data_IF_966344856372
#
_entry.id   IF_966344856372
#
_cell.length_a   1.000
_cell.length_b   1.000
_cell.length_c   1.000
_cell.angle_alpha   90.00
_cell.angle_beta   90.00
_cell.angle_gamma   90.00
#
_symmetry.space_group_name_H-M   'P 1'
#
loop_
_entity.id
_entity.type
_entity.pdbx_description
1 polymer ?
#
# COMPACT_ATOMS: atom_id res chain seq x y z
N UNK A 1 -29.44 -38.66 -60.95
CA UNK A 1 -30.55 -37.74 -60.00
C UNK A 1 -31.00 -36.82 -60.84
N UNK A 2 -30.04 -35.37 -61.44
CA UNK A 2 -30.77 -34.23 -62.18
C UNK A 2 -31.74 -34.61 -63.08
N UNK A 3 -31.90 -35.87 -63.62
CA UNK A 3 -32.97 -35.91 -64.33
C UNK A 3 -34.16 -36.42 -63.64
N UNK A 4 -34.80 -36.91 -62.40
CA UNK A 4 -35.62 -37.31 -61.88
C UNK A 4 -36.03 -35.73 -60.98
N UNK A 5 -35.77 -34.96 -60.33
CA UNK A 5 -36.25 -33.91 -60.07
C UNK A 5 -36.61 -33.30 -60.99
N UNK A 6 -36.39 -32.90 -62.67
CA UNK A 6 -36.43 -32.24 -63.29
C UNK A 6 -37.78 -32.46 -63.84
N UNK A 7 -37.95 -34.26 -64.03
CA UNK A 7 -39.24 -34.69 -64.63
C UNK A 7 -40.20 -34.76 -63.57
N UNK A 8 -40.15 -34.91 -62.67
CA UNK A 8 -41.19 -35.03 -61.20
C UNK A 8 -41.44 -33.33 -61.15
N UNK A 9 -40.94 -32.34 -61.11
CA UNK A 9 -41.40 -31.27 -60.85
C UNK A 9 -42.13 -31.31 -62.35
N UNK A 10 -41.94 -31.05 -63.36
CA UNK A 10 -42.65 -30.88 -64.46
C UNK A 10 -44.17 -31.50 -64.54
N UNK A 11 -44.26 -32.70 -63.85
CA UNK A 11 -45.43 -33.21 -63.67
C UNK A 11 -46.54 -33.16 -62.79
N UNK A 12 -46.43 -31.92 -62.15
CA UNK A 12 -47.20 -31.53 -61.19
C UNK A 12 -48.04 -30.13 -61.77
N UNK A 13 -49.22 -30.08 -61.12
CA UNK A 13 -49.65 -28.96 -61.79
C UNK A 13 -49.33 -27.47 -61.72
N UNK A 14 -49.14 -26.52 -62.06
CA UNK A 14 -48.93 -24.97 -61.68
C UNK A 14 -49.46 -24.87 -60.22
N UNK A 15 -50.56 -25.10 -59.67
CA UNK A 15 -50.89 -24.64 -58.30
C UNK A 15 -50.52 -25.90 -57.22
N UNK A 16 -49.98 -27.21 -57.87
CA UNK A 16 -48.61 -27.94 -56.89
C UNK A 16 -47.59 -27.08 -56.84
N UNK A 17 -47.26 -26.54 -58.00
CA UNK A 17 -45.84 -26.23 -57.82
C UNK A 17 -45.53 -24.50 -56.94
N UNK A 18 -46.84 -23.74 -57.30
CA UNK A 18 -47.10 -22.30 -56.43
C UNK A 18 -47.31 -22.77 -55.01
N UNK A 19 -47.70 -23.96 -54.41
CA UNK A 19 -47.85 -24.34 -52.99
C UNK A 19 -46.53 -24.55 -52.52
N UNK A 20 -45.52 -25.71 -53.35
CA UNK A 20 -44.30 -25.69 -52.82
C UNK A 20 -43.32 -25.23 -52.80
N UNK A 21 -43.62 -23.84 -53.87
CA UNK A 21 -42.89 -23.00 -54.04
C UNK A 21 -43.12 -22.07 -52.47
N UNK A 22 -44.56 -21.97 -52.22
CA UNK A 22 -44.70 -21.07 -51.27
C UNK A 22 -44.23 -21.65 -49.75
N UNK A 23 -44.52 -22.78 -49.50
CA UNK A 23 -44.18 -23.67 -48.68
C UNK A 23 -42.70 -23.53 -48.19
N UNK A 24 -41.78 -23.60 -49.14
CA UNK A 24 -40.19 -23.61 -48.91
C UNK A 24 -39.74 -22.63 -48.64
N UNK A 25 -40.64 -21.07 -49.50
CA UNK A 25 -40.02 -19.98 -48.79
C UNK A 25 -40.40 -19.50 -47.63
N UNK A 26 -41.39 -20.30 -47.09
CA UNK A 26 -41.53 -19.86 -45.49
C UNK A 26 -40.54 -20.53 -44.52
N UNK A 27 -40.44 -21.68 -44.93
CA UNK A 27 -39.44 -23.18 -44.16
C UNK A 27 -38.14 -22.27 -44.29
N UNK A 28 -38.02 -21.31 -45.65
CA UNK A 28 -36.49 -21.18 -45.42
C UNK A 28 -36.67 -19.71 -45.03
N UNK A 29 -37.65 -19.05 -44.64
CA UNK A 29 -37.45 -17.31 -44.11
C UNK A 29 -37.74 -17.42 -41.96
N UNK A 30 -37.95 -18.87 -42.45
CA UNK A 30 -38.83 -19.04 -40.78
C UNK A 30 -37.08 -19.38 -39.95
N UNK A 31 -36.25 -20.54 -40.91
CA UNK A 31 -35.01 -21.06 -40.44
C UNK A 31 -33.29 -19.35 -40.53
N UNK A 32 -33.44 -18.67 -41.43
CA UNK A 32 -33.11 -17.30 -41.47
C UNK A 32 -33.29 -16.57 -40.70
N UNK A 33 -34.54 -16.38 -40.40
CA UNK A 33 -35.22 -15.57 -39.16
C UNK A 33 -34.77 -16.17 -37.65
N UNK A 34 -34.76 -17.19 -37.65
CA UNK A 34 -34.21 -18.44 -36.26
C UNK A 34 -32.77 -18.00 -36.05
N UNK A 35 -32.01 -18.46 -37.08
CA UNK A 35 -30.27 -18.09 -37.22
C UNK A 35 -30.22 -16.42 -36.67
N UNK A 36 -31.14 -15.94 -37.22
CA UNK A 36 -30.71 -14.25 -36.89
C UNK A 36 -31.11 -13.74 -35.58
N UNK A 37 -31.87 -14.79 -35.07
CA UNK A 37 -32.37 -14.20 -33.52
C UNK A 37 -31.25 -14.89 -33.00
N UNK A 38 -30.95 -15.99 -33.22
CA UNK A 38 -29.82 -16.44 -32.13
C UNK A 38 -28.84 -16.31 -32.49
N UNK A 39 -28.04 -15.49 -33.57
CA UNK A 39 -27.36 -14.89 -33.20
C UNK A 39 -26.60 -13.66 -32.90
N UNK A 40 -28.13 -12.73 -32.92
CA UNK A 40 -28.34 -11.52 -32.29
C UNK A 40 -28.69 -11.80 -30.56
N UNK A 41 -28.97 -12.90 -29.96
CA UNK A 41 -28.79 -12.79 -28.47
C UNK A 41 -27.43 -13.42 -27.82
N UNK A 42 -26.72 -14.27 -28.71
CA UNK A 42 -25.16 -14.68 -28.83
C UNK A 42 -24.58 -12.80 -28.50
N UNK A 43 -25.00 -12.49 -29.33
CA UNK A 43 -23.96 -11.05 -29.77
C UNK A 43 -24.43 -9.96 -28.11
N UNK A 44 -25.57 -9.91 -28.54
CA UNK A 44 -26.47 -9.39 -26.84
C UNK A 44 -25.51 -10.03 -25.53
N UNK A 45 -25.66 -10.94 -25.25
CA UNK A 45 -25.03 -11.20 -23.96
C UNK A 45 -23.72 -11.59 -23.99
N UNK A 46 -22.65 -11.68 -24.99
CA UNK A 46 -21.53 -10.89 -25.34
C UNK A 46 -21.37 -9.48 -24.99
N UNK A 47 -22.05 -8.49 -25.30
CA UNK A 47 -22.16 -7.35 -24.63
C UNK A 47 -22.68 -6.78 -23.21
N UNK A 48 -23.84 -7.84 -23.03
CA UNK A 48 -23.88 -7.86 -21.08
C UNK A 48 -23.06 -8.20 -20.20
N UNK A 49 -22.47 -9.26 -20.83
CA UNK A 49 -21.30 -9.96 -20.03
C UNK A 49 -20.11 -8.86 -19.68
N UNK A 50 -19.84 -8.11 -21.24
CA UNK A 50 -18.20 -6.96 -20.80
C UNK A 50 -19.02 -5.93 -20.61
N UNK A 51 -20.45 -5.53 -20.36
CA UNK A 51 -20.88 -4.07 -19.74
C UNK A 51 -21.14 -4.95 -18.18
N UNK A 52 -21.37 -5.63 -18.04
CA UNK A 52 -21.22 -6.53 -16.28
C UNK A 52 -19.67 -6.32 -15.65
N UNK A 53 -18.89 -6.65 -16.87
CA UNK A 53 -17.59 -6.94 -16.14
C UNK A 53 -16.96 -5.85 -16.14
N UNK A 54 -17.84 -4.61 -17.04
CA UNK A 54 -16.64 -3.02 -16.79
C UNK A 54 -17.58 -2.74 -15.76
N UNK A 55 -18.84 -2.46 -15.16
CA UNK A 55 -19.28 -2.17 -14.15
C UNK A 55 -19.02 -2.44 -12.79
N UNK A 56 -18.69 -3.96 -13.28
CA UNK A 56 -18.17 -4.83 -11.64
C UNK A 56 -17.08 -4.06 -11.38
N UNK A 57 -15.70 -3.81 -12.62
CA UNK A 57 -14.61 -3.18 -12.35
C UNK A 57 -14.53 -2.00 -11.72
N UNK A 58 -15.64 -0.94 -12.40
CA UNK A 58 -15.51 0.26 -12.02
C UNK A 58 -16.11 0.39 -10.51
N UNK A 59 -17.37 -0.63 -9.94
CA UNK A 59 -17.77 -0.88 -8.91
C UNK A 59 -16.19 -0.90 -7.88
N UNK A 60 -14.99 -1.83 -7.72
CA UNK A 60 -14.64 -2.51 -7.38
C UNK A 60 -13.06 -1.13 -7.03
N UNK A 61 -13.33 -0.04 -8.53
CA UNK A 61 -12.36 0.40 -8.40
C UNK A 61 -12.77 1.77 -7.59
N UNK A 62 -13.97 2.28 -7.66
CA UNK A 62 -14.54 2.86 -6.52
C UNK A 62 -14.44 2.25 -5.09
N UNK A 63 -14.63 1.29 -4.81
CA UNK A 63 -14.67 0.96 -3.42
C UNK A 63 -12.90 0.97 -2.55
N UNK A 64 -12.40 0.62 -3.59
CA UNK A 64 -10.82 0.47 -3.19
C UNK A 64 -10.51 2.27 -3.06
N UNK A 65 -10.98 2.95 -3.91
CA UNK A 65 -10.55 4.08 -3.56
C UNK A 65 -11.09 4.84 -2.53
N UNK A 66 -12.55 4.46 -1.90
CA UNK A 66 -12.67 5.22 -0.67
C UNK A 66 -11.95 4.17 0.19
N UNK A 67 -11.88 3.17 0.19
CA UNK A 67 -10.74 2.56 1.44
C UNK A 67 -9.43 3.07 1.12
N UNK A 68 -8.58 3.13 0.39
CA UNK A 68 -7.39 4.35 0.58
C UNK A 68 -7.80 5.29 0.70
N UNK A 69 -8.69 6.40 0.76
CA UNK A 69 -8.83 8.03 1.25
C UNK A 69 -9.22 7.43 2.65
N UNK A 70 -9.62 6.47 3.09
CA UNK A 70 -9.96 6.61 4.42
C UNK A 70 -8.63 6.23 5.65
N UNK A 71 -7.60 5.08 4.77
CA UNK A 71 -6.50 4.85 5.18
C UNK A 71 -5.39 6.30 5.44
N UNK A 72 -5.40 7.23 4.62
CA UNK A 72 -4.34 8.09 4.03
C UNK A 72 -5.14 9.09 5.08
N UNK A 73 -6.67 9.37 5.92
CA UNK A 73 -6.73 10.65 6.23
C UNK A 73 -6.58 9.42 7.96
N UNK A 74 -6.75 8.28 7.91
CA UNK A 74 -6.12 7.88 9.47
C UNK A 74 -4.55 7.72 10.13
N UNK A 75 -3.76 8.02 8.41
CA UNK A 75 -2.35 8.01 8.86
C UNK A 75 -1.92 9.86 8.52
N UNK A 76 -2.78 10.24 8.34
CA UNK A 76 -2.30 11.94 8.02
C UNK A 76 -3.28 12.44 9.78
N UNK A 77 -4.04 11.64 10.35
CA UNK A 77 -4.29 11.85 11.70
C UNK A 77 -3.34 11.57 12.59
N UNK A 78 -3.33 10.91 12.59
CA UNK A 78 -1.97 9.78 13.09
C UNK A 78 -0.54 10.58 13.30
N UNK A 79 -0.06 11.16 12.26
CA UNK A 79 0.96 11.39 11.69
C UNK A 79 1.03 13.08 12.66
N UNK A 80 -0.28 13.90 12.29
CA UNK A 80 -0.77 15.12 12.71
C UNK A 80 -0.06 14.87 14.29
N UNK A 81 -0.98 14.12 15.08
CA UNK A 81 -1.49 13.99 16.51
C UNK A 81 0.02 13.70 17.24
N UNK A 82 0.98 12.79 16.47
CA UNK A 82 2.18 12.32 17.45
C UNK A 82 3.48 13.54 16.64
N UNK A 83 3.18 14.50 15.86
CA UNK A 83 3.87 15.71 15.58
C UNK A 83 3.75 16.75 16.76
N UNK A 84 2.30 16.91 16.76
CA UNK A 84 1.67 17.96 17.77
C UNK A 84 1.78 17.81 19.19
N UNK A 85 1.58 16.45 19.77
CA UNK A 85 2.27 15.70 20.76
C UNK A 85 3.37 16.07 21.08
N UNK A 86 4.60 16.07 20.45
CA UNK A 86 5.95 16.47 20.71
C UNK A 86 6.37 18.06 20.60
N UNK A 87 5.69 18.66 19.48
CA UNK A 87 5.93 19.97 19.99
C UNK A 87 5.21 20.54 21.03
N UNK A 88 4.25 20.25 21.28
CA UNK A 88 3.28 20.78 22.68
C UNK A 88 4.28 20.42 23.77
N UNK A 89 4.79 19.27 23.63
CA UNK A 89 5.96 19.51 24.93
C UNK A 89 6.50 20.56 25.38
N UNK A 90 6.97 20.61 23.72
CA UNK A 90 8.66 21.17 23.96
C UNK A 90 8.11 22.84 24.14
N UNK A 91 6.83 23.51 24.00
CA UNK A 91 6.62 24.47 23.72
C UNK A 91 5.98 25.23 25.62
N UNK A 92 5.38 23.68 25.84
CA UNK A 92 5.53 23.52 27.44
C UNK A 92 6.18 23.64 28.54
N UNK A 93 7.31 22.65 28.18
CA UNK A 93 8.38 22.98 28.61
C UNK A 93 9.28 24.54 28.70
N UNK A 94 9.32 24.90 27.28
CA UNK A 94 9.92 26.14 27.29
C UNK A 94 9.04 27.27 28.10
N UNK A 95 7.96 27.21 28.02
CA UNK A 95 6.89 28.12 28.99
C UNK A 95 6.94 28.30 30.12
N UNK A 96 6.53 26.91 30.69
CA UNK A 96 7.37 26.79 31.92
C UNK A 96 8.68 27.41 32.67
N UNK A 97 9.32 27.02 32.24
CA UNK A 97 10.94 27.67 32.31
C UNK A 97 10.98 29.38 32.51
N UNK A 98 10.49 29.63 30.92
CA UNK A 98 9.95 31.46 31.18
C UNK A 98 9.12 31.83 32.61
N UNK A 99 7.82 31.26 32.70
CA UNK A 99 7.27 31.89 33.37
C UNK A 99 8.16 31.36 35.08
N UNK A 100 8.28 30.51 35.38
CA UNK A 100 8.87 30.03 36.58
C UNK A 100 10.37 31.55 36.73
N UNK A 101 10.79 31.40 36.08
CA UNK A 101 12.04 32.56 35.69
C UNK A 101 11.57 34.16 36.49
N UNK A 102 10.11 34.63 36.10
CA UNK A 102 9.40 35.79 36.33
C UNK A 102 8.79 35.79 37.43
N UNK A 103 8.88 34.71 38.18
CA UNK A 103 8.19 34.48 39.33
C UNK A 103 6.92 33.89 39.12
N UNK A 104 5.90 33.61 38.26
CA UNK A 104 4.73 33.38 38.16
C UNK A 104 4.74 31.74 38.09
N UNK A 105 3.74 31.44 39.33
CA UNK A 105 3.10 29.89 38.88
C UNK A 105 2.60 29.38 37.89
N UNK A 106 3.39 28.39 36.99
CA UNK A 106 2.67 28.27 35.62
C UNK A 106 1.91 26.60 36.00
N UNK A 107 1.61 25.70 35.18
CA UNK A 107 1.33 24.61 34.88
C UNK A 107 2.24 23.38 34.36
N UNK A 108 2.21 23.17 34.93
CA UNK A 108 3.10 21.61 34.85
C UNK A 108 2.76 21.25 33.22
N UNK A 109 3.84 20.61 32.46
CA UNK A 109 3.39 20.15 31.42
C UNK A 109 2.45 19.22 31.23
N UNK A 110 1.47 18.69 30.27
CA UNK A 110 0.34 17.53 30.52
C UNK A 110 0.89 16.73 30.04
N UNK A 111 1.66 16.78 29.07
CA UNK A 111 2.48 15.15 28.14
C UNK A 111 3.01 14.25 29.03
N UNK A 112 2.79 12.88 29.04
CA UNK A 112 3.23 11.41 29.42
C UNK A 112 3.78 10.73 28.79
N UNK A 113 4.92 9.71 29.22
CA UNK A 113 5.48 8.81 28.30
C UNK A 113 4.71 7.80 27.66
N UNK A 114 3.57 7.54 28.71
CA UNK A 114 2.12 6.68 27.82
C UNK A 114 1.66 7.06 26.44
N UNK A 115 1.38 8.96 26.85
CA UNK A 115 0.58 9.36 25.61
C UNK A 115 1.64 9.42 24.59
N UNK A 116 3.15 9.45 24.70
CA UNK A 116 3.75 9.69 23.89
C UNK A 116 3.64 8.81 22.98
N UNK A 117 3.89 7.40 23.48
CA UNK A 117 4.40 5.73 23.07
C UNK A 117 3.23 5.60 22.49
N UNK A 118 2.01 5.93 22.43
CA UNK A 118 0.72 5.72 22.29
C UNK A 118 0.68 6.09 20.75
N UNK A 119 0.67 7.53 20.52
CA UNK A 119 0.91 8.65 19.54
C UNK A 119 1.71 7.88 18.27
N UNK A 120 2.90 7.45 18.62
CA UNK A 120 4.28 6.50 17.95
C UNK A 120 3.39 5.06 17.82
N UNK A 121 2.80 4.53 18.54
CA UNK A 121 2.31 3.37 18.19
C UNK A 121 0.83 3.18 17.36
N UNK A 122 0.31 4.48 17.37
CA UNK A 122 -0.74 4.50 16.44
C UNK A 122 -0.45 4.64 15.00
N UNK A 123 0.75 5.65 15.12
CA UNK A 123 1.29 6.05 13.64
C UNK A 123 1.98 5.47 13.06
N UNK A 124 2.80 4.01 13.42
CA UNK A 124 3.72 2.78 12.86
C UNK A 124 2.44 2.11 12.55
N UNK A 125 1.11 1.55 13.35
CA UNK A 125 -0.12 0.78 12.88
C UNK A 125 -0.44 1.32 11.80
N UNK A 126 -0.96 3.20 11.26
CA UNK A 126 -1.44 3.13 10.29
C UNK A 126 -0.54 3.51 9.07
N UNK A 127 1.19 3.53 9.47
CA UNK A 127 2.10 3.12 8.09
C UNK A 127 1.75 1.58 7.94
N UNK A 128 2.03 1.08 8.77
CA UNK A 128 1.61 -0.30 8.39
C UNK A 128 0.25 -1.13 7.68
N UNK A 129 -0.79 -0.56 8.21
CA UNK A 129 -1.68 -0.36 7.26
C UNK A 129 -2.08 -0.42 5.88
N UNK A 130 -0.97 1.17 5.06
CA UNK A 130 -0.77 1.64 4.05
C UNK A 130 -0.29 0.55 3.46
N UNK A 131 1.20 -0.12 4.13
CA UNK A 131 1.79 -1.19 3.25
C UNK A 131 1.09 -2.29 2.88
N UNK A 132 0.08 -2.42 3.87
CA UNK A 132 -0.57 -3.84 3.79
C UNK A 132 -1.40 -3.13 2.63
N UNK A 133 -2.17 -2.09 2.81
CA UNK A 133 -2.94 -2.04 1.17
C UNK A 133 -2.14 -1.83 -0.37
N UNK A 134 -1.11 -1.53 0.29
CA UNK A 134 -0.53 -1.63 -1.33
C UNK A 134 0.18 -3.25 -1.71
N UNK A 135 0.28 -4.22 -0.91
CA UNK A 135 0.50 -5.29 -0.79
C UNK A 135 -0.44 -6.42 -1.56
N UNK A 136 -1.56 -5.70 -0.65
CA UNK A 136 -2.87 -6.41 -1.26
C UNK A 136 -3.74 -6.23 -2.60
N UNK A 137 -3.31 -5.20 -3.13
CA UNK A 137 -3.62 -4.65 -4.58
C UNK A 137 -2.74 -4.52 -5.68
N UNK A 138 -1.32 -5.25 -4.64
CA UNK A 138 -0.69 -5.11 -5.78
C UNK A 138 -1.15 -5.28 -7.55
N UNK A 139 -2.05 -5.72 -7.40
CA UNK A 139 -2.63 -6.54 -8.91
C UNK A 139 -2.85 -5.58 -10.13
N UNK A 140 -3.55 -3.75 -9.36
CA UNK A 140 -3.65 -2.51 -10.13
C UNK A 140 -2.52 -2.59 -10.68
N UNK A 141 -1.34 -2.01 -10.02
CA UNK A 141 -0.44 -1.68 -10.58
C UNK A 141 0.67 -2.36 -9.94
N UNK A 142 2.32 -2.52 -10.44
CA UNK A 142 3.00 -3.00 -9.73
C UNK A 142 4.12 -2.42 -9.33
N UNK A 143 3.68 -1.16 -9.80
CA UNK A 143 4.64 0.00 -9.18
C UNK A 143 4.18 0.79 -8.12
N UNK A 144 3.13 0.35 -7.53
CA UNK A 144 2.50 0.67 -6.51
C UNK A 144 3.59 0.68 -4.81
N UNK A 145 4.38 -0.98 -5.53
CA UNK A 145 4.88 -0.89 -4.25
C UNK A 145 6.19 0.13 -3.82
N UNK A 146 6.59 0.73 -4.50
CA UNK A 146 7.67 1.80 -4.35
C UNK A 146 6.99 2.79 -2.81
N UNK A 147 5.71 3.16 -2.92
CA UNK A 147 4.79 3.34 -1.39
C UNK A 147 4.92 2.61 -0.19
N UNK A 148 4.89 0.96 -0.45
CA UNK A 148 5.31 0.65 0.67
C UNK A 148 6.87 0.94 1.24
N UNK A 149 7.85 0.50 -0.04
CA UNK A 149 9.44 0.81 -0.14
C UNK A 149 9.61 2.25 0.88
N UNK A 150 8.61 3.28 0.50
CA UNK A 150 8.67 4.27 0.96
C UNK A 150 8.50 4.72 2.48
N UNK A 151 7.37 4.34 2.78
CA UNK A 151 7.09 4.17 3.76
C UNK A 151 8.14 3.44 4.78
N UNK A 152 8.64 1.89 5.04
CA UNK A 152 9.69 0.97 5.64
C UNK A 152 10.87 2.19 5.55
N UNK A 153 11.13 2.95 4.67
CA UNK A 153 12.57 3.52 4.72
C UNK A 153 12.16 4.93 5.73
N UNK A 154 11.22 5.47 5.59
CA UNK A 154 10.34 6.74 6.25
C UNK A 154 10.48 5.79 8.38
N UNK A 155 9.82 5.03 8.54
CA UNK A 155 9.16 4.09 9.43
C UNK A 155 10.52 3.48 9.98
N UNK A 156 12.12 3.38 9.43
CA UNK A 156 13.12 3.52 10.22
C UNK A 156 14.11 4.40 9.88
N UNK A 157 14.03 5.53 9.41
CA UNK A 157 14.60 6.73 10.05
C UNK A 157 13.98 6.98 10.96
N UNK A 158 12.00 7.56 11.52
CA UNK A 158 12.14 7.22 12.24
C UNK A 158 12.21 6.84 13.53
N UNK A 159 12.47 5.64 13.54
CA UNK A 159 12.73 4.91 14.81
C UNK A 159 14.53 5.44 15.04
N UNK A 160 15.26 5.52 14.35
CA UNK A 160 16.65 6.02 14.42
C UNK A 160 16.67 7.45 14.98
N UNK A 161 15.68 8.08 14.74
CA UNK A 161 15.73 9.07 15.41
C UNK A 161 14.78 9.59 16.70
N UNK A 162 13.62 8.49 16.75
CA UNK A 162 12.94 8.49 18.21
C UNK A 162 13.42 8.05 19.14
N UNK A 163 14.01 7.04 19.05
CA UNK A 163 14.68 6.59 20.43
C UNK A 163 15.67 7.14 21.26
N UNK A 164 17.00 7.73 20.75
CA UNK A 164 17.49 9.07 20.94
C UNK A 164 16.53 9.92 21.86
N UNK A 165 15.41 10.79 20.60
CA UNK A 165 14.81 11.47 21.49
C UNK A 165 14.15 10.90 22.76
N UNK A 166 13.19 10.01 22.72
CA UNK A 166 12.69 9.27 23.76
C UNK A 166 13.29 9.68 25.00
N UNK A 167 14.45 8.64 25.03
CA UNK A 167 15.48 8.49 26.19
C UNK A 167 15.64 10.06 26.75
N UNK A 168 16.11 11.06 25.58
CA UNK A 168 16.18 12.70 26.32
C UNK A 168 15.16 13.08 26.94
N UNK A 169 13.91 12.84 26.48
CA UNK A 169 12.82 13.32 26.92
C UNK A 169 12.47 12.84 28.66
N UNK A 170 12.44 11.12 28.23
CA UNK A 170 11.94 10.54 29.45
C UNK A 170 11.46 10.91 30.83
N UNK A 171 13.33 11.63 31.20
CA UNK A 171 13.14 12.05 32.55
C UNK A 171 12.51 13.26 33.04
N UNK A 172 12.46 14.16 31.81
CA UNK A 172 11.25 15.65 32.00
C UNK A 172 9.90 15.71 31.92
N UNK A 173 9.74 14.41 31.22
CA UNK A 173 7.94 13.64 31.57
C UNK A 173 7.66 13.91 32.85
N UNK A 174 6.44 14.65 33.19
CA UNK A 174 5.95 14.41 34.76
C UNK A 174 5.40 13.04 34.60
N UNK A 175 5.63 12.17 36.07
CA UNK A 175 5.11 10.68 36.27
C UNK A 175 3.58 10.90 37.03
N UNK A 176 2.42 10.44 36.66
CA UNK A 176 1.83 10.35 37.20
C UNK A 176 0.42 11.62 37.46
N UNK A 177 -0.89 11.39 37.66
CA UNK A 177 -1.50 12.37 37.79
C UNK A 177 -1.10 13.37 39.36
N UNK A 178 -0.60 14.31 39.14
CA UNK A 178 -0.93 15.37 40.16
C UNK A 178 -0.10 14.74 41.59
N UNK A 179 1.17 14.37 41.87
CA UNK A 179 2.27 14.53 42.96
C UNK A 179 1.32 13.52 43.48
N UNK A 180 0.85 11.90 43.16
CA UNK A 180 0.14 11.13 43.93
C UNK A 180 1.51 9.80 44.28
N UNK A 181 2.48 10.39 43.71
CA UNK A 181 3.53 9.60 44.04
C UNK A 181 4.32 10.03 45.00
N UNK A 182 4.35 9.35 46.39
CA UNK A 182 5.14 10.62 47.35
C UNK A 182 6.77 9.93 46.79
N UNK A 183 7.15 11.04 47.15
CA UNK A 183 8.77 11.43 46.50
C UNK A 183 9.10 11.98 45.50
N UNK A 184 8.29 11.84 44.19
CA UNK A 184 8.90 12.14 43.22
C UNK A 184 8.08 13.42 42.63
N UNK A 185 9.36 14.78 43.03
CA UNK A 185 9.11 16.07 42.78
C UNK A 185 9.31 16.13 41.24
N UNK A 186 8.43 16.39 40.36
CA UNK A 186 9.25 16.73 38.98
C UNK A 186 9.65 18.16 39.37
N UNK A 187 10.89 18.30 38.40
CA UNK A 187 11.45 19.85 38.49
C UNK A 187 11.60 19.87 36.55
N UNK A 188 11.75 21.21 36.66
CA UNK A 188 11.75 21.64 35.57
C UNK A 188 13.52 21.00 34.65
N UNK A 189 13.83 20.88 33.73
CA UNK A 189 14.99 20.91 33.40
C UNK A 189 15.42 22.31 32.86
N UNK A 190 16.86 22.41 32.73
CA UNK A 190 17.52 24.12 32.50
C UNK A 190 17.37 24.05 31.20
N UNK A 191 17.66 25.37 30.47
CA UNK A 191 17.62 25.70 29.73
C UNK A 191 18.20 25.31 28.33
N UNK A 192 19.38 24.94 28.66
CA UNK A 192 20.18 23.62 28.01
C UNK A 192 19.53 22.67 27.58
N UNK A 193 19.26 22.27 28.17
CA UNK A 193 18.19 20.31 27.97
C UNK A 193 17.31 20.65 26.90
N UNK A 194 16.48 21.96 28.00
CA UNK A 194 15.19 22.02 26.59
C UNK A 194 15.64 22.52 25.23
N UNK A 195 16.79 23.45 25.12
CA UNK A 195 17.22 22.93 23.75
C UNK A 195 17.41 21.86 23.19
N UNK A 196 18.36 21.28 23.75
CA UNK A 196 18.59 19.94 23.43
C UNK A 196 17.26 18.77 23.39
N UNK A 197 16.80 19.01 23.77
CA UNK A 197 15.32 18.67 23.51
C UNK A 197 14.76 18.86 22.29
N UNK A 198 14.53 19.84 22.46
CA UNK A 198 14.00 20.71 21.03
C UNK A 198 14.54 20.72 19.56
N UNK A 199 15.87 20.74 19.76
CA UNK A 199 16.81 20.40 18.54
C UNK A 199 16.82 18.74 18.49
N UNK A 200 16.60 17.44 19.35
CA UNK A 200 16.23 16.17 19.10
C UNK A 200 14.93 15.67 18.37
N UNK A 201 14.47 16.89 18.74
CA UNK A 201 12.94 16.38 18.15
C UNK A 201 12.87 17.06 16.62
N UNK A 202 13.47 17.65 16.33
CA UNK A 202 12.90 18.37 14.61
C UNK A 202 13.49 17.06 13.71
N UNK A 203 14.45 16.03 14.37
CA UNK A 203 14.24 14.92 13.10
C UNK A 203 13.25 14.11 13.47
N UNK A 204 12.84 13.91 14.16
CA UNK A 204 11.55 13.19 14.38
C UNK A 204 10.28 13.62 13.45
N UNK A 205 10.30 15.12 13.81
CA UNK A 205 8.85 15.87 13.17
C UNK A 205 9.15 15.36 11.99
N UNK A 206 10.51 15.61 11.30
CA UNK A 206 10.42 15.24 10.16
C UNK A 206 10.26 14.26 9.03
N UNK A 207 10.71 13.30 10.05
CA UNK A 207 10.53 11.93 9.36
C UNK A 207 8.87 11.48 9.49
N UNK A 208 8.20 12.36 10.60
CA UNK A 208 6.83 12.06 10.17
C UNK A 208 6.21 12.77 9.09
N UNK A 209 6.54 14.19 9.27
CA UNK A 209 5.51 14.86 8.27
C UNK A 209 6.32 13.95 6.55
N UNK A 210 7.59 13.74 5.97
CA UNK A 210 8.17 12.71 5.32
C UNK A 210 7.08 11.69 4.99
N UNK A 211 6.06 10.92 6.22
CA UNK A 211 5.26 10.01 6.03
C UNK A 211 3.98 10.44 5.53
N UNK A 212 3.58 11.53 6.18
CA UNK A 212 2.30 12.52 5.27
C UNK A 212 2.62 13.34 4.36
N UNK A 213 4.01 13.31 3.87
CA UNK A 213 4.51 14.15 2.26
C UNK A 213 4.24 12.53 1.50
N UNK A 214 4.38 11.25 1.76
CA UNK A 214 3.65 10.11 0.74
C UNK A 214 2.89 9.21 1.16
N UNK A 215 2.07 9.84 1.99
CA UNK A 215 -0.27 9.64 2.20
C UNK A 215 -0.07 10.10 1.08
N UNK A 216 0.09 12.10 0.92
CA UNK A 216 -0.64 12.50 0.32
C UNK A 216 -0.02 12.25 -1.41
N UNK A 217 0.92 12.13 -1.65
CA UNK A 217 1.68 11.40 -2.93
C UNK A 217 0.69 9.85 -3.12
N UNK A 218 0.51 9.28 -2.23
CA UNK A 218 -0.14 8.30 -2.73
C UNK A 218 -1.35 7.97 -2.73
N UNK A 219 -2.02 9.33 -1.99
CA UNK A 219 -4.01 9.40 -2.25
C UNK A 219 -3.36 9.68 -3.63
N UNK A 220 -3.14 10.49 -4.24
CA UNK A 220 -3.13 11.30 -5.73
C UNK A 220 -2.99 10.10 -6.53
N UNK A 221 -1.66 9.37 -6.72
CA UNK A 221 -1.73 8.52 -7.70
C UNK A 221 -2.48 7.78 -7.73
N UNK A 222 -3.25 7.04 -6.16
CA UNK A 222 -4.21 6.37 -6.35
C UNK A 222 -6.15 6.96 -7.21
N UNK A 223 -5.89 8.11 -7.03
CA UNK A 223 -6.83 8.91 -7.48
C UNK A 223 -6.79 9.10 -8.97
N UNK A 224 -5.07 9.30 -9.70
CA UNK A 224 -5.06 9.06 -10.78
C UNK A 224 -5.39 7.90 -11.68
N UNK A 225 -5.16 6.71 -10.76
CA UNK A 225 -5.00 5.35 -11.09
C UNK A 225 -6.46 4.66 -11.46
N UNK A 226 -7.06 5.26 -9.99
CA UNK A 226 -8.53 4.52 -10.04
C UNK A 226 -9.56 5.20 -10.97
N UNK A 227 -9.58 6.65 -11.11
CA UNK A 227 -10.43 7.73 -11.49
C UNK A 227 -10.13 8.10 -12.23
N UNK A 228 -8.95 8.45 -12.89
CA UNK A 228 -8.39 8.97 -13.90
C UNK A 228 -9.50 8.97 -15.17
N UNK A 229 -9.74 8.05 -15.75
CA UNK A 229 -9.91 7.52 -16.98
C UNK A 229 -11.44 8.14 -16.97
N UNK A 230 -12.00 7.98 -15.54
CA UNK A 230 -13.62 8.03 -15.54
C UNK A 230 -13.85 9.47 -15.75
N UNK A 231 -12.94 10.55 -15.01
CA UNK A 231 -13.27 12.27 -15.19
C UNK A 231 -12.60 12.75 -16.10
N UNK A 232 -11.46 12.07 -17.21
CA UNK A 232 -10.51 12.09 -18.20
C UNK A 232 -9.74 13.16 -17.31
N UNK A 233 -9.50 13.53 -16.64
CA UNK A 233 -8.27 14.62 -15.49
C UNK A 233 -7.81 13.71 -14.85
N UNK A 234 -6.43 14.43 -14.68
CA UNK A 234 -5.04 13.89 -14.04
C UNK A 234 -5.02 15.08 -13.01
N UNK A 235 -4.55 14.42 -11.58
CA UNK A 235 -4.29 15.54 -10.34
C UNK A 235 -2.68 15.81 -10.49
N UNK A 236 -2.06 16.90 -10.34
CA UNK A 236 -0.78 16.95 -10.74
C UNK A 236 -0.42 16.80 -9.62
N UNK A 237 1.37 16.06 -9.78
CA UNK A 237 2.08 16.28 -8.72
C UNK A 237 2.21 17.04 -7.38
N UNK A 238 2.22 16.59 -6.28
CA UNK A 238 2.91 17.87 -5.35
C UNK A 238 4.32 18.48 -6.15
N UNK A 239 4.45 19.68 -5.59
CA UNK A 239 5.89 20.85 -5.96
C UNK A 239 6.22 20.94 -4.47
N UNK A 240 7.17 20.21 -3.91
CA UNK A 240 7.27 20.93 -2.16
C UNK A 240 8.46 21.96 -2.73
N UNK A 241 8.31 22.87 -1.80
CA UNK A 241 9.31 24.23 -1.83
C UNK A 241 10.76 23.56 -1.53
N UNK A 242 10.97 22.45 -0.80
CA UNK A 242 12.51 22.05 -0.42
C UNK A 242 12.18 21.16 -1.70
N UNK A 243 13.63 21.47 -2.34
CA UNK A 243 13.64 20.31 -3.45
C UNK A 243 14.25 18.65 -3.06
N UNK A 244 14.86 18.88 -1.85
CA UNK A 244 14.93 17.37 -1.33
C UNK A 244 14.14 16.40 -0.78
N UNK A 245 12.84 17.22 -0.49
CA UNK A 245 11.67 16.27 -0.13
C UNK A 245 11.49 15.49 -1.75
N UNK A 246 11.50 14.02 -1.45
CA UNK A 246 11.04 13.23 -2.64
C UNK A 246 9.65 13.29 -2.75
N UNK A 247 8.98 13.35 -4.37
CA UNK A 247 7.70 12.90 -4.63
C UNK A 247 7.53 11.67 -5.01
N UNK A 248 6.86 10.99 -4.64
CA UNK A 248 6.61 9.64 -4.99
C UNK A 248 5.42 9.29 -6.12
N UNK A 249 5.80 8.75 -7.66
CA UNK A 249 5.44 9.31 -8.81
C UNK A 249 5.37 7.72 -9.48
N UNK A 250 4.57 7.00 -9.91
CA UNK A 250 4.25 6.11 -9.92
C UNK A 250 5.07 6.32 -11.99
N UNK A 251 5.17 7.27 -12.43
CA UNK A 251 6.22 7.22 -13.71
C UNK A 251 7.36 7.64 -13.00
N UNK A 252 7.55 7.21 -12.32
CA UNK A 252 9.16 7.84 -11.51
C UNK A 252 10.14 6.17 -10.97
N UNK A 253 9.23 5.00 -10.90
CA UNK A 253 9.01 4.15 -10.06
C UNK A 253 10.92 3.48 -9.91
N UNK A 254 11.35 3.47 -11.36
CA UNK A 254 12.74 3.03 -11.19
C UNK A 254 13.66 3.54 -10.88
N UNK A 255 13.65 5.24 -10.97
CA UNK A 255 14.49 6.19 -10.25
C UNK A 255 13.86 5.79 -8.37
N UNK A 256 13.17 6.06 -8.53
CA UNK A 256 13.03 5.90 -6.70
C UNK A 256 12.89 4.24 -6.37
N UNK A 257 12.52 3.55 -6.91
CA UNK A 257 12.76 2.24 -6.17
C UNK A 257 14.48 1.68 -6.29
N UNK A 258 15.42 2.37 -7.10
CA UNK A 258 16.90 2.54 -7.49
C UNK A 258 17.37 3.71 -5.66
N UNK A 259 16.98 4.41 -6.09
CA UNK A 259 16.98 5.51 -4.64
C UNK A 259 16.90 4.88 -3.43
N UNK A 260 15.94 4.22 -3.35
CA UNK A 260 15.10 3.98 -1.64
C UNK A 260 15.82 2.41 -1.52
N UNK A 261 16.11 1.55 -2.22
CA UNK A 261 16.99 0.38 -2.10
C UNK A 261 18.44 0.00 -2.30
N UNK A 262 19.02 1.71 -2.67
CA UNK A 262 20.31 1.46 -2.50
C UNK A 262 20.77 2.73 -1.71
N UNK A 263 20.13 3.85 -2.15
CA UNK A 263 21.05 5.32 -1.70
C UNK A 263 20.61 5.62 0.14
N UNK A 264 19.37 4.65 0.73
CA UNK A 264 18.93 4.90 2.36
C UNK A 264 19.72 4.04 2.76
N UNK A 265 19.62 4.66 4.10
CA UNK A 265 20.54 3.57 5.52
C UNK A 265 19.48 2.32 5.65
N UNK A 266 17.85 2.34 5.07
CA UNK A 266 17.31 1.08 5.19
C UNK A 266 17.52 0.09 4.19
N UNK A 267 17.93 0.79 2.66
CA UNK A 267 18.46 -0.18 1.52
C UNK A 267 19.30 -0.68 1.93
N UNK A 268 20.56 -0.26 2.52
CA UNK A 268 21.90 -0.59 2.13
C UNK A 268 21.55 -1.87 3.71
N UNK A 269 20.58 -1.52 4.83
CA UNK A 269 20.74 -2.71 6.09
C UNK A 269 20.05 -3.89 5.27
N UNK A 270 18.94 -3.48 4.73
CA UNK A 270 18.29 -4.78 3.95
C UNK A 270 18.94 -5.63 2.94
N UNK A 271 19.72 -5.02 2.39
CA UNK A 271 20.96 -5.90 1.45
C UNK A 271 22.26 -6.38 1.89
N UNK A 272 22.20 -5.56 3.58
CA UNK A 272 22.59 -6.59 4.47
C UNK A 272 22.42 -7.79 5.17
N UNK A 273 21.24 -7.78 4.99
CA UNK A 273 20.35 -9.08 5.92
C UNK A 273 20.19 -9.76 4.85
N UNK A 274 19.98 -9.53 3.46
CA UNK A 274 19.73 -10.52 2.57
C UNK A 274 20.59 -11.28 2.33
N UNK A 275 21.96 -10.65 2.29
CA UNK A 275 22.93 -11.63 2.16
C UNK A 275 23.48 -12.42 2.89
N UNK A 276 23.21 -11.71 4.70
CA UNK A 276 23.34 -12.78 5.74
C UNK A 276 22.20 -14.21 5.59
N UNK A 277 21.07 -13.92 4.66
CA UNK A 277 19.91 -14.97 5.17
C UNK A 277 20.51 -15.87 3.97
N UNK A 278 20.78 -15.59 3.10
CA UNK A 278 21.39 -16.42 1.73
C UNK A 278 23.02 -16.79 2.01
N UNK A 279 23.59 -16.58 2.34
CA UNK A 279 24.67 -17.28 2.93
C UNK A 279 24.50 -18.78 4.04
N UNK A 280 23.46 -17.98 4.87
CA UNK A 280 22.60 -19.21 6.13
C UNK A 280 21.90 -20.08 5.31
N UNK A 281 21.33 -19.95 4.52
CA UNK A 281 20.11 -20.81 3.76
C UNK A 281 21.45 -21.75 2.72
N UNK A 282 23.06 -21.30 2.26
CA UNK A 282 23.85 -21.97 1.32
C UNK A 282 24.11 -22.98 2.24
N UNK A 283 24.76 -22.47 3.59
CA UNK A 283 25.07 -23.88 4.70
C UNK A 283 24.56 -24.48 4.82
N UNK A 284 22.88 -24.60 4.97
CA UNK A 284 21.81 -25.32 5.49
C UNK A 284 21.53 -26.34 4.48
N UNK A 285 21.63 -25.59 3.33
CA UNK A 285 21.83 -26.68 1.99
C UNK A 285 22.69 -27.76 1.92
N UNK A 286 24.02 -27.73 2.30
CA UNK A 286 25.20 -28.38 1.84
C UNK A 286 24.94 -29.42 3.45
N UNK A 287 24.77 -28.63 4.82
CA UNK A 287 24.30 -29.61 5.83
C UNK A 287 23.56 -30.88 5.47
N UNK A 288 21.93 -30.72 4.43
CA UNK A 288 21.27 -31.75 4.19
C UNK A 288 21.64 -32.38 2.79
N UNK A 289 22.49 -32.42 2.48
CA UNK A 289 23.22 -33.62 1.63
C UNK A 289 23.50 -34.81 2.50
N UNK A 290 22.50 -35.78 2.32
CA UNK A 290 22.56 -37.13 3.54
C UNK A 290 24.41 -37.41 2.87
N UNK A 291 24.94 -38.27 3.72
CA UNK A 291 25.83 -38.68 3.21
C UNK A 291 25.60 -40.18 3.10
N UNK A 292 25.30 -40.89 1.85
CA UNK A 292 24.67 -41.65 1.27
C UNK A 292 25.60 -42.21 0.34
N UNK A 293 26.89 -41.75 0.09
CA UNK A 293 27.93 -42.12 -0.72
C UNK A 293 28.90 -43.06 0.50
N UNK A 294 28.49 -43.30 1.35
CA UNK A 294 29.12 -44.66 2.55
C UNK A 294 28.23 -45.98 1.88
N UNK A 295 29.02 -46.50 0.52
CA UNK A 295 28.70 -47.65 -0.20
C UNK A 295 29.17 -48.36 0.58
N UNK A 296 29.42 -49.20 1.21
CA UNK A 296 29.89 -50.45 1.93
C UNK A 296 30.17 -51.31 0.81
N UNK A 297 31.32 -51.55 -0.18
CA UNK A 297 31.28 -52.26 -1.09
C UNK A 297 31.47 -53.61 0.04
N UNK A 298 30.07 -54.45 0.47
CA UNK A 298 30.90 -55.90 1.07
C UNK A 298 31.36 -56.63 0.15
N UNK A 299 32.67 -57.04 -0.04
CA UNK A 299 32.90 -57.97 -1.24
C UNK A 299 32.87 -59.37 -0.75
N UNK A 300 32.31 -59.74 -2.09
CA UNK A 300 31.68 -61.53 -1.53
C UNK A 300 33.01 -62.40 -0.99
N UNK A 301 32.52 -62.70 -0.35
CA UNK A 301 34.20 -63.88 0.41
C UNK A 301 33.61 -65.26 -0.69
N UNK A 302 34.68 -65.66 -1.45
CA UNK A 302 34.95 -67.13 -2.02
C UNK A 302 35.16 -68.14 -1.23
N UNK A 303 34.03 -69.01 -1.61
CA UNK A 303 34.15 -70.48 -1.24
C UNK A 303 35.04 -71.03 -1.55
N UNK A 304 36.01 -71.53 -1.17
CA UNK A 304 36.84 -73.19 -1.05
C UNK A 304 36.46 -74.10 -0.58
#
# INVERSE_FOLDING_TARGET
MPNFVNAFWNSLTPEMQTTIVGVLAAAFSTVVGAMLVIWQIGRQANHAILQNRNNAALKLKVELYEEIVQLCHDASEASTNLASYIRRFNIDLGLFSSMTKVGQNWNRPKARAEGLMAAKDEFDKMAIKLMYFTEQWGIIDPRTSIFRTAVSVTLHDLELAFQPYFSKVLPWMPRGADNEVPGFLWHSPDDRTIAEIADSSVPVIDDVMNLESYVIDMQTEMQNLLLGDLFKHRLPARAPLDPTRKVLRLENYDKLNDHFNNATAWGQKKKETEAIVLQQNAARSVQTLPSKLGTSVVLPEGNG
#
